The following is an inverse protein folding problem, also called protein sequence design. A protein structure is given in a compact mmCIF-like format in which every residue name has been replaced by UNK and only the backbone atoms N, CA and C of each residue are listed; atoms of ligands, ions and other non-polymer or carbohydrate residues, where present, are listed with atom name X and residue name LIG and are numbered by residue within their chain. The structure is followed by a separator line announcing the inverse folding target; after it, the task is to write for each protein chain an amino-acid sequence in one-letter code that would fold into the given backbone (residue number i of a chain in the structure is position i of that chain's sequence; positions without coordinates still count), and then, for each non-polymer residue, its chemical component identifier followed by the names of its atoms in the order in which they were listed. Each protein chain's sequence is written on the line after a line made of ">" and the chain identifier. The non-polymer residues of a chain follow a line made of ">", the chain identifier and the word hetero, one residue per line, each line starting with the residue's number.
data_IF_066886990191
#
_entry.id   IF_066886990191
#
_cell.length_a   1.000
_cell.length_b   1.000
_cell.length_c   1.000
_cell.angle_alpha   90.00
_cell.angle_beta   90.00
_cell.angle_gamma   90.00
#
_symmetry.space_group_name_H-M   'P 1'
#
loop_
_entity.id
_entity.type
_entity.pdbx_description
1 polymer ?
#
# COMPACT_ATOMS: atom_id res chain seq x y z
N UNK A 1 13.11 -24.08 -9.64
CA UNK A 1 12.60 -23.79 -9.49
C UNK A 1 11.87 -23.14 -9.38
N UNK A 2 11.81 -23.04 -8.80
CA UNK A 2 10.32 -22.72 -8.43
C UNK A 2 10.31 -20.99 -8.03
N UNK A 3 9.73 -20.60 -9.07
CA UNK A 3 9.96 -19.51 -9.03
C UNK A 3 8.45 -18.95 -8.67
N UNK A 4 8.71 -18.16 -7.88
CA UNK A 4 7.69 -17.60 -7.64
C UNK A 4 6.73 -16.37 -8.16
N UNK A 5 5.95 -15.85 -8.85
CA UNK A 5 5.87 -15.33 -9.26
C UNK A 5 5.51 -13.84 -7.64
N UNK A 6 6.08 -13.01 -7.94
CA UNK A 6 5.69 -11.90 -6.27
C UNK A 6 4.27 -10.96 -7.25
N UNK A 7 3.47 -11.29 -6.55
CA UNK A 7 2.82 -9.90 -6.76
C UNK A 7 2.73 -9.36 -5.29
N UNK A 8 2.75 -7.80 -5.42
CA UNK A 8 2.39 -6.84 -4.01
C UNK A 8 1.59 -6.10 -4.48
N UNK A 9 0.98 -5.17 -3.31
CA UNK A 9 0.18 -4.14 -3.54
C UNK A 9 -0.29 -3.77 -2.12
N UNK A 10 -0.50 -2.18 -1.94
CA UNK A 10 -0.97 -1.70 -0.77
C UNK A 10 -1.90 -1.39 -0.20
N UNK A 11 -1.75 -1.87 1.10
CA UNK A 11 -3.31 -1.77 2.19
C UNK A 11 -3.09 -0.58 2.54
N UNK A 12 -4.75 0.15 2.95
CA UNK A 12 -4.55 1.05 3.34
C UNK A 12 -5.14 0.54 4.82
N UNK A 13 -3.96 0.59 5.91
CA UNK A 13 -5.01 0.11 7.07
C UNK A 13 -4.76 1.87 8.23
N UNK A 14 -5.24 1.56 8.47
CA UNK A 14 -5.46 3.35 9.71
C UNK A 14 -5.77 2.82 11.30
N UNK A 15 -5.28 2.98 12.09
CA UNK A 15 -5.96 3.26 13.36
C UNK A 15 -7.10 3.59 13.55
N UNK A 16 -8.17 3.01 13.88
CA UNK A 16 -9.33 3.19 14.54
C UNK A 16 -9.99 4.58 14.44
N UNK A 17 -10.83 5.37 13.97
CA UNK A 17 -11.22 6.50 14.60
C UNK A 17 -10.27 7.49 13.99
N UNK A 18 -8.87 7.64 13.41
CA UNK A 18 -8.04 8.10 13.25
C UNK A 18 -7.67 8.53 11.99
N UNK A 19 -8.83 9.11 11.40
CA UNK A 19 -8.56 9.98 9.54
C UNK A 19 -7.24 10.52 9.45
N UNK A 20 -6.94 11.04 10.81
CA UNK A 20 -5.67 11.88 10.11
C UNK A 20 -4.27 11.36 10.18
N UNK A 21 -4.00 10.17 10.77
CA UNK A 21 -2.76 8.67 10.32
C UNK A 21 -3.41 7.74 10.18
N UNK A 22 -2.25 7.66 9.09
CA UNK A 22 -2.20 6.68 7.80
C UNK A 22 -1.37 5.68 7.86
N UNK A 23 -1.54 4.34 8.36
CA UNK A 23 -0.52 3.21 8.59
C UNK A 23 -0.71 2.58 7.11
N UNK A 24 -0.06 2.30 6.06
CA UNK A 24 0.34 1.61 4.94
C UNK A 24 1.15 0.41 5.45
N UNK A 25 0.75 -0.75 4.58
CA UNK A 25 1.20 -1.74 4.51
C UNK A 25 1.31 -2.77 3.31
N UNK A 26 2.54 -3.31 2.75
CA UNK A 26 2.56 -3.75 1.28
C UNK A 26 2.40 -5.26 1.69
N UNK A 27 1.99 -5.62 1.10
CA UNK A 27 0.85 -7.21 1.18
C UNK A 27 2.07 -8.06 -0.45
N UNK A 28 2.32 -9.15 -0.06
CA UNK A 28 3.44 -9.44 -0.72
C UNK A 28 3.23 -10.98 -0.79
N UNK A 29 2.67 -11.21 -2.30
CA UNK A 29 2.33 -12.80 -2.56
C UNK A 29 2.71 -13.59 -3.31
N UNK A 30 3.25 -14.53 -2.71
CA UNK A 30 4.20 -15.84 -3.66
C UNK A 30 3.22 -16.85 -3.53
N UNK A 31 3.85 -17.96 -4.11
CA UNK A 31 3.34 -18.98 -4.54
C UNK A 31 4.27 -19.97 -4.10
N UNK A 32 3.90 -20.85 -3.12
CA UNK A 32 5.15 -22.12 -3.13
C UNK A 32 4.54 -23.22 -3.58
N UNK A 33 5.20 -23.64 -4.44
CA UNK A 33 4.28 -24.93 -5.26
C UNK A 33 2.75 -24.24 -5.32
N UNK A 34 1.65 -25.05 -4.79
CA UNK A 34 0.60 -24.66 -4.88
C UNK A 34 -0.09 -24.13 -3.98
N UNK A 35 0.51 -23.78 -3.15
CA UNK A 35 0.14 -22.75 -2.04
C UNK A 35 0.68 -21.15 -2.23
N UNK A 36 -0.44 -20.47 -1.83
CA UNK A 36 -0.19 -19.02 -1.76
C UNK A 36 0.22 -18.17 -0.70
N UNK A 37 0.84 -18.00 -0.86
CA UNK A 37 1.40 -17.53 0.89
C UNK A 37 1.51 -15.57 0.72
N UNK A 38 1.01 -15.07 1.98
CA UNK A 38 0.85 -13.75 1.84
C UNK A 38 1.84 -13.11 3.34
N UNK A 39 2.52 -12.09 2.97
CA UNK A 39 3.23 -11.77 3.53
C UNK A 39 3.16 -10.26 3.69
N UNK A 40 3.27 -9.51 5.20
CA UNK A 40 3.12 -7.86 4.94
C UNK A 40 4.28 -7.22 5.51
N UNK A 41 4.48 -6.03 4.95
CA UNK A 41 5.48 -5.57 5.54
C UNK A 41 5.17 -3.93 5.74
N UNK A 42 5.62 -3.41 6.71
CA UNK A 42 5.07 -2.23 7.07
C UNK A 42 5.58 -1.29 6.44
N UNK A 43 5.18 -0.04 5.42
CA UNK A 43 5.84 0.53 5.16
C UNK A 43 5.68 2.20 5.53
N UNK A 44 4.73 2.52 6.26
CA UNK A 44 5.17 3.48 7.24
C UNK A 44 4.00 3.84 7.88
N UNK A 45 4.36 5.34 8.54
CA UNK A 45 2.75 5.70 8.99
C UNK A 45 3.01 7.08 8.65
N UNK A 46 2.25 7.99 8.29
CA UNK A 46 1.96 9.28 7.29
C UNK A 46 0.61 10.12 7.88
N UNK A 47 0.99 11.23 8.10
CA UNK A 47 -0.04 12.09 7.91
C UNK A 47 -0.82 12.12 7.07
N UNK A 48 -2.31 12.49 7.03
CA UNK A 48 -3.50 13.02 5.90
C UNK A 48 -2.55 13.63 5.05
N UNK A 49 -1.98 14.82 4.96
CA UNK A 49 -1.23 15.66 4.50
C UNK A 49 -0.01 14.97 3.32
N UNK A 50 0.67 14.29 4.14
CA UNK A 50 1.76 13.70 3.22
C UNK A 50 0.82 12.40 2.47
N UNK A 51 0.13 11.58 3.00
CA UNK A 51 -0.51 10.96 2.20
C UNK A 51 -1.20 11.40 0.69
N UNK A 52 -1.92 12.82 1.35
CA UNK A 52 -2.44 12.57 0.06
C UNK A 52 -2.09 13.61 -0.92
N UNK A 53 -0.83 14.69 -0.03
CA UNK A 53 0.52 15.12 -1.32
C UNK A 53 1.07 14.50 -1.98
N UNK A 54 1.20 13.24 -1.79
CA UNK A 54 2.18 11.75 -2.14
C UNK A 54 3.35 11.92 -1.96
N UNK A 55 4.11 12.55 -0.17
CA UNK A 55 5.32 12.82 0.24
C UNK A 55 5.53 11.28 0.56
N UNK A 56 4.55 10.39 1.26
CA UNK A 56 4.49 9.25 1.49
C UNK A 56 5.13 8.12 0.47
N UNK A 57 4.25 8.65 -0.57
CA UNK A 57 4.47 7.78 -2.40
C UNK A 57 5.88 7.98 -2.11
N UNK A 58 6.86 9.30 -2.05
CA UNK A 58 8.07 9.28 -2.42
C UNK A 58 8.99 8.32 -2.10
N UNK A 59 8.63 8.67 -0.36
CA UNK A 59 9.31 7.63 0.83
C UNK A 59 9.49 5.98 0.33
N UNK A 60 7.77 5.60 0.07
CA UNK A 60 7.42 4.33 -0.71
C UNK A 60 8.83 4.21 -1.53
N UNK A 61 8.26 5.06 -2.64
CA UNK A 61 9.30 4.21 -3.85
C UNK A 61 10.80 4.59 -3.56
N UNK A 62 11.01 5.33 -2.59
CA UNK A 62 12.95 5.42 -2.42
C UNK A 62 13.34 3.92 -1.40
N UNK A 63 12.35 3.86 -0.70
CA UNK A 63 12.36 3.18 0.74
C UNK A 63 12.28 1.34 -0.11
N UNK A 64 11.08 1.10 -0.92
CA UNK A 64 10.30 0.00 -0.88
C UNK A 64 10.27 -0.67 -2.08
N UNK A 65 11.39 0.22 -3.05
CA UNK A 65 10.68 -0.31 -4.28
C UNK A 65 11.09 -1.65 -4.49
N UNK A 66 12.19 -2.27 -4.02
CA UNK A 66 12.54 -3.94 -4.44
C UNK A 66 11.72 -4.81 -3.58
N UNK A 67 10.34 -4.84 -3.13
CA UNK A 67 9.20 -5.62 -2.85
C UNK A 67 8.33 -5.08 -3.81
N UNK A 68 8.28 -4.46 -4.77
CA UNK A 68 7.34 -3.98 -5.74
C UNK A 68 7.83 -4.32 -7.26
N UNK A 69 7.11 -5.00 -8.06
CA UNK A 69 7.41 -5.01 -9.28
C UNK A 69 7.99 -3.96 -10.37
N UNK A 70 7.24 -2.63 -10.25
CA UNK A 70 8.02 -1.77 -10.71
C UNK A 70 7.76 -0.61 -10.09
N UNK A 71 7.93 0.60 -10.39
CA UNK A 71 6.95 2.01 -9.62
C UNK A 71 5.92 2.46 -10.24
N UNK A 72 5.64 1.80 -11.75
CA UNK A 72 4.60 2.06 -11.76
C UNK A 72 3.40 1.39 -11.11
N UNK A 73 4.11 -0.51 -10.87
CA UNK A 73 3.05 -0.48 -9.77
C UNK A 73 2.69 0.01 -8.17
N UNK A 74 3.78 0.47 -8.07
CA UNK A 74 3.62 1.68 -6.93
C UNK A 74 3.09 2.50 -6.39
N UNK A 75 2.70 3.31 -7.73
CA UNK A 75 1.91 4.36 -8.11
C UNK A 75 0.53 3.87 -8.48
N UNK A 76 0.55 3.09 -8.75
CA UNK A 76 -0.73 2.70 -8.76
C UNK A 76 -1.69 1.80 -7.72
N UNK A 77 -0.95 1.49 -7.29
CA UNK A 77 -1.55 0.89 -5.94
C UNK A 77 -1.46 2.01 -4.94
N UNK A 78 -0.84 2.92 -4.93
CA UNK A 78 -1.03 4.04 -3.93
C UNK A 78 -2.15 5.05 -4.13
N UNK A 79 -2.56 4.85 -5.35
CA UNK A 79 -3.74 5.90 -5.82
C UNK A 79 -5.09 4.93 -5.78
N UNK A 80 -4.60 3.73 -5.82
CA UNK A 80 -5.85 2.61 -5.07
C UNK A 80 -5.93 3.47 -3.73
N UNK A 81 -5.17 3.04 -3.03
CA UNK A 81 -5.14 3.38 -1.66
C UNK A 81 -5.80 4.53 -1.00
N UNK A 82 -5.15 5.44 -1.75
CA UNK A 82 -5.62 6.87 -1.81
C UNK A 82 -7.18 7.37 -1.98
N UNK A 83 -7.51 6.66 -3.35
CA UNK A 83 -8.91 6.75 -3.62
C UNK A 83 -10.22 6.11 -2.68
N UNK A 84 -9.55 4.82 -2.10
CA UNK A 84 -10.63 4.66 -1.34
C UNK A 84 -10.03 4.85 0.18
N UNK A 85 -8.85 5.84 0.70
CA UNK A 85 -9.36 6.80 1.85
C UNK A 85 -10.55 7.78 1.52
N UNK A 86 -10.14 8.13 0.05
CA UNK A 86 -11.07 10.06 0.17
C UNK A 86 -12.65 9.37 0.38
N UNK A 87 -12.48 7.78 -0.32
CA UNK A 87 -14.28 7.71 -0.79
C UNK A 87 -14.54 7.38 0.65
N UNK A 88 -14.06 6.90 2.05
CA UNK A 88 -14.06 7.04 3.26
C UNK A 88 -14.55 7.93 4.02
N UNK A 89 -13.55 8.85 3.70
CA UNK A 89 -13.66 10.14 5.12
C UNK A 89 -14.58 11.39 4.10
N UNK A 90 -14.33 11.49 2.99
CA UNK A 90 -14.63 12.14 2.59
C UNK A 90 -15.66 12.55 1.26
N UNK A 91 -16.31 11.67 1.10
CA UNK A 91 -16.98 11.55 -0.50
C UNK A 91 -18.19 10.54 0.52
N UNK A 92 -17.68 10.03 1.95
CA UNK A 92 -19.40 8.81 2.35
C UNK A 92 -20.28 9.56 2.29
N UNK A 93 -21.55 9.16 2.22
CA UNK A 93 -22.89 9.81 2.66
C UNK A 93 -23.43 10.25 0.88
N UNK A 94 -22.85 9.96 -0.32
CA UNK A 94 -23.25 10.86 -1.39
C UNK A 94 -23.83 9.75 -1.79
#
# INVERSE_FOLDING_TARGET
>A
MSKTKKSTFIHLHRLKDNPDRIYLNARITYYDGQKQIHKYKTVGAYSRDEFLNNVALEVIINKYNKYFNSVDDIVKYYNNAKARYLKQFYVKGW
#
